data_IF_701957607002
#
_entry.id   IF_701957607002
#
_cell.length_a   1.000
_cell.length_b   1.000
_cell.length_c   1.000
_cell.angle_alpha   90.00
_cell.angle_beta   90.00
_cell.angle_gamma   90.00
#
_symmetry.space_group_name_H-M   'P 1'
#
loop_
_entity.id
_entity.type
_entity.pdbx_description
1 polymer ?
#
# COMPACT_ATOMS: atom_id res chain seq x y z
N UNK A 1 21.54 2.00 3.81
CA UNK A 1 20.99 2.58 5.02
C UNK A 1 20.54 1.89 5.95
N UNK A 2 19.74 0.83 5.86
CA UNK A 2 19.10 0.13 7.03
C UNK A 2 20.39 -0.86 7.38
N UNK A 3 20.60 -0.90 8.88
CA UNK A 3 21.43 -1.46 9.79
C UNK A 3 21.33 -3.46 9.69
N UNK A 4 22.33 -3.66 9.67
CA UNK A 4 21.91 -5.47 9.60
C UNK A 4 20.80 -5.84 10.31
N UNK A 5 19.77 -6.48 10.52
CA UNK A 5 18.73 -6.74 11.72
C UNK A 5 17.54 -5.39 11.67
N UNK A 6 17.83 -4.57 11.26
CA UNK A 6 17.02 -3.35 10.61
C UNK A 6 15.60 -4.03 9.76
N UNK A 7 14.89 -3.04 10.21
CA UNK A 7 13.12 -3.48 9.54
C UNK A 7 12.85 -2.00 8.56
N UNK A 8 12.47 -2.54 7.56
CA UNK A 8 11.96 -1.13 7.07
C UNK A 8 10.08 -1.25 6.84
N UNK A 9 9.36 -0.44 7.13
CA UNK A 9 8.05 -0.07 7.11
C UNK A 9 7.58 0.24 5.92
N UNK A 10 6.75 -0.45 4.74
CA UNK A 10 6.73 0.91 3.92
C UNK A 10 5.31 0.57 3.39
N UNK A 11 4.47 1.67 2.96
CA UNK A 11 3.04 1.58 2.65
C UNK A 11 2.86 1.96 1.25
N UNK A 12 2.49 1.27 0.25
CA UNK A 12 2.22 2.21 -0.72
C UNK A 12 0.38 2.13 -1.71
N UNK A 13 0.15 2.58 -2.22
CA UNK A 13 -1.35 2.94 -3.04
C UNK A 13 -0.89 1.78 -4.10
N UNK A 14 -2.31 1.42 -4.05
CA UNK A 14 -3.07 0.47 -5.24
C UNK A 14 -4.34 1.52 -6.16
N UNK A 15 -5.49 1.96 -5.21
CA UNK A 15 -6.23 2.31 -5.72
C UNK A 15 -6.31 3.66 -5.36
N UNK A 16 -6.32 4.92 -6.22
CA UNK A 16 -5.50 6.49 -5.72
C UNK A 16 -5.82 7.23 -7.32
N UNK A 17 -5.92 8.24 -6.48
CA UNK A 17 -6.17 9.49 -7.79
C UNK A 17 -4.65 10.23 -8.49
N UNK A 18 -4.09 10.29 -9.19
CA UNK A 18 -3.30 11.40 -9.61
C UNK A 18 -2.92 12.52 -8.66
N UNK A 19 -2.15 12.71 -7.83
CA UNK A 19 -1.43 14.05 -7.26
C UNK A 19 -1.27 14.51 -7.96
N UNK A 20 -1.73 16.29 -8.26
CA UNK A 20 -1.08 16.71 -9.40
C UNK A 20 -0.06 17.54 -8.70
N UNK A 21 0.35 18.05 -7.42
CA UNK A 21 1.20 18.54 -7.00
C UNK A 21 2.64 17.89 -7.24
N UNK A 22 2.49 15.89 -7.04
CA UNK A 22 3.60 15.14 -7.15
C UNK A 22 4.11 15.23 -8.58
N UNK A 23 2.78 14.92 -9.32
CA UNK A 23 2.99 15.30 -10.74
C UNK A 23 4.22 16.15 -11.44
N UNK A 24 3.67 17.43 -11.01
CA UNK A 24 4.14 18.51 -11.14
C UNK A 24 5.88 18.30 -10.97
N UNK A 25 5.89 18.36 -9.85
CA UNK A 25 7.00 18.45 -8.95
C UNK A 25 8.06 17.38 -8.95
N UNK A 26 7.45 16.01 -8.59
CA UNK A 26 8.38 14.94 -9.21
C UNK A 26 7.91 13.92 -9.50
N UNK A 27 7.06 13.85 -10.09
CA UNK A 27 6.39 12.85 -11.12
C UNK A 27 5.24 12.21 -10.52
N UNK A 28 4.48 11.16 -10.70
CA UNK A 28 3.48 9.88 -10.06
C UNK A 28 3.89 9.11 -10.84
N UNK A 29 4.32 7.89 -11.03
CA UNK A 29 4.63 7.05 -12.14
C UNK A 29 4.23 5.99 -11.71
N UNK A 30 4.12 5.59 -10.61
CA UNK A 30 3.78 4.39 -10.04
C UNK A 30 2.18 3.66 -9.28
N UNK A 31 1.88 3.22 -9.48
CA UNK A 31 1.46 2.22 -8.91
C UNK A 31 1.57 0.96 -8.55
N UNK A 32 0.84 -0.14 -7.44
CA UNK A 32 1.32 -1.07 -6.79
C UNK A 32 0.18 -2.42 -6.98
N UNK A 33 0.72 -3.45 -7.40
CA UNK A 33 0.20 -5.13 -6.43
C UNK A 33 0.93 -5.08 -5.38
N UNK A 34 0.31 -6.29 -4.86
CA UNK A 34 0.99 -7.29 -4.21
C UNK A 34 2.57 -7.54 -4.29
N UNK A 35 2.04 -7.80 -5.87
CA UNK A 35 2.69 -8.92 -6.55
C UNK A 35 4.03 -8.17 -6.81
N UNK A 36 3.51 -6.68 -7.34
CA UNK A 36 4.78 -5.85 -8.27
C UNK A 36 5.44 -5.86 -6.60
N UNK A 37 5.05 -5.29 -5.47
CA UNK A 37 5.82 -4.80 -4.56
C UNK A 37 6.67 -6.11 -4.01
N UNK A 38 6.16 -7.06 -4.19
CA UNK A 38 7.21 -8.27 -3.70
C UNK A 38 8.38 -8.41 -5.11
N UNK A 39 7.87 -8.54 -5.52
CA UNK A 39 9.38 -8.36 -7.09
C UNK A 39 10.38 -7.22 -6.78
N UNK A 40 9.87 -5.96 -6.44
CA UNK A 40 10.73 -5.10 -6.12
C UNK A 40 10.95 -5.56 -4.85
N UNK A 41 11.35 -5.38 -4.00
CA UNK A 41 11.55 -6.02 -2.97
C UNK A 41 12.47 -7.26 -2.64
N UNK A 42 11.93 -8.18 -3.51
CA UNK A 42 12.73 -9.50 -3.60
C UNK A 42 14.16 -9.10 -4.23
N UNK A 43 13.92 -8.03 -5.02
CA UNK A 43 15.76 -7.86 -5.12
C UNK A 43 16.34 -6.71 -4.18
N UNK A 44 16.08 -6.46 -3.10
CA UNK A 44 16.88 -5.87 -2.13
C UNK A 44 16.99 -6.86 -0.49
N UNK A 45 15.97 -7.83 -0.58
CA UNK A 45 15.79 -8.33 1.01
C UNK A 45 15.08 -10.33 0.41
N UNK A 46 16.41 -11.18 1.02
CA UNK A 46 15.62 -12.24 0.64
C UNK A 46 13.89 -12.62 1.04
N UNK A 47 13.35 -13.30 0.37
CA UNK A 47 11.70 -13.59 0.39
C UNK A 47 11.35 -13.75 1.61
N UNK A 48 11.77 -14.20 2.29
CA UNK A 48 11.99 -15.32 3.62
C UNK A 48 11.58 -13.73 4.40
N UNK A 49 12.00 -12.84 4.38
CA UNK A 49 11.92 -11.45 4.85
C UNK A 49 11.24 -10.45 4.50
N UNK A 50 10.61 -10.99 3.78
CA UNK A 50 8.99 -10.00 3.35
C UNK A 50 8.20 -10.22 3.07
N UNK A 51 7.45 -9.44 4.60
CA UNK A 51 5.68 -9.24 4.84
C UNK A 51 5.47 -9.05 4.34
N UNK A 52 3.76 -9.06 3.18
CA UNK A 52 3.35 -8.55 2.59
C UNK A 52 1.27 -8.57 2.90
N UNK A 53 0.97 -7.23 3.06
CA UNK A 53 -0.36 -7.10 3.34
C UNK A 53 -1.16 -6.46 2.94
N UNK A 54 -2.25 -6.71 2.41
CA UNK A 54 -2.66 -5.71 1.55
C UNK A 54 -4.35 -5.31 2.56
N UNK A 55 -4.50 -4.08 1.95
CA UNK A 55 -5.84 -3.59 2.99
C UNK A 55 -6.73 -2.72 2.45
N UNK A 56 -8.15 -2.78 2.82
CA UNK A 56 -9.20 -2.00 2.16
C UNK A 56 -10.35 -3.31 1.66
N UNK A 57 -11.16 -2.76 0.74
CA UNK A 57 -12.59 -3.50 0.29
C UNK A 57 -12.81 -2.53 -1.20
N UNK A 58 -14.08 -2.75 -1.83
CA UNK A 58 -14.37 -2.05 -2.88
C UNK A 58 -15.21 -0.60 -2.10
N UNK A 59 -16.41 -0.74 -1.41
CA UNK A 59 -16.88 0.43 -0.86
C UNK A 59 -15.67 1.35 -0.03
N UNK A 60 -14.91 0.79 0.94
CA UNK A 60 -13.74 1.53 1.56
C UNK A 60 -12.67 2.80 0.19
N UNK A 61 -12.48 1.77 -1.03
CA UNK A 61 -12.02 2.41 -2.34
C UNK A 61 -12.98 3.23 -2.84
N UNK A 62 -14.12 3.05 -3.18
CA UNK A 62 -15.20 4.30 -3.55
C UNK A 62 -15.27 5.45 -2.93
N UNK A 63 -15.41 5.26 -1.21
CA UNK A 63 -15.35 6.13 -0.29
C UNK A 63 -14.07 7.01 -0.43
N UNK A 64 -13.33 6.65 -0.87
CA UNK A 64 -11.86 7.11 -0.68
C UNK A 64 -11.63 8.29 -1.86
N UNK A 65 -12.33 7.79 -3.12
CA UNK A 65 -12.13 8.17 -4.28
C UNK A 65 -13.40 9.70 -4.19
N UNK A 66 -14.32 9.37 -3.63
CA UNK A 66 -15.55 10.44 -3.28
C UNK A 66 -14.99 11.14 -2.20
N UNK A 67 -13.57 10.95 -1.67
CA UNK A 67 -13.48 11.77 -0.46
C UNK A 67 -14.31 11.78 0.82
N UNK A 68 -15.06 10.55 1.25
CA UNK A 68 -16.26 10.49 1.94
C UNK A 68 -14.90 10.39 3.47
N UNK A 69 -15.43 10.94 4.63
CA UNK A 69 -14.93 10.98 5.64
C UNK A 69 -14.62 9.63 6.36
N UNK A 70 -13.68 9.39 7.22
CA UNK A 70 -13.42 8.07 8.28
C UNK A 70 -14.98 7.92 9.25
N UNK A 71 -15.71 9.42 9.37
CA UNK A 71 -16.68 9.76 10.33
C UNK A 71 -18.05 9.28 9.87
N UNK A 72 -18.15 9.04 8.56
CA UNK A 72 -19.43 8.88 7.35
C UNK A 72 -19.29 7.53 7.17
N UNK A 73 -18.24 6.41 7.87
CA UNK A 73 -18.66 5.31 7.31
C UNK A 73 -18.37 4.58 8.60
N UNK A 74 -18.87 3.11 8.81
CA UNK A 74 -18.68 1.97 10.08
C UNK A 74 -18.01 1.34 9.91
N UNK A 75 -16.99 0.91 11.28
CA UNK A 75 -16.02 0.85 11.45
C UNK A 75 -16.03 -0.97 10.84
N UNK A 76 -17.35 -1.79 10.42
CA UNK A 76 -17.21 -2.61 9.65
C UNK A 76 -17.11 -2.62 8.43
N UNK A 77 -17.09 -1.10 7.73
CA UNK A 77 -16.69 -0.85 6.42
C UNK A 77 -15.38 -1.13 6.26
N UNK A 78 -14.57 -0.25 7.19
CA UNK A 78 -13.50 -0.37 7.09
C UNK A 78 -12.40 -1.50 7.13
N UNK A 79 -13.38 -2.42 8.19
CA UNK A 79 -12.06 -3.12 8.43
C UNK A 79 -12.37 -4.56 7.68
N UNK A 80 -13.44 -4.65 6.83
CA UNK A 80 -13.75 -5.74 6.12
C UNK A 80 -12.48 -5.88 4.71
N UNK A 81 -12.03 -6.94 4.30
CA UNK A 81 -10.93 -7.50 3.51
C UNK A 81 -11.54 -7.74 2.41
N UNK A 82 -11.19 -6.97 1.13
CA UNK A 82 -11.39 -8.14 -0.36
C UNK A 82 -9.91 -7.60 -1.02
N UNK A 83 -9.49 -9.40 -1.01
CA UNK A 83 -8.60 -9.42 -2.19
C UNK A 83 -8.53 -8.90 -3.59
N UNK A 84 -9.26 -8.27 -3.92
CA UNK A 84 -10.05 -7.95 -5.19
C UNK A 84 -9.49 -6.37 -5.51
N UNK A 85 -10.19 -5.89 -4.19
CA UNK A 85 -10.17 -4.57 -4.34
C UNK A 85 -9.31 -3.58 -3.47
N UNK A 86 -8.21 -4.12 -2.69
CA UNK A 86 -7.74 -3.43 -1.47
C UNK A 86 -6.99 -2.06 -2.49
N UNK A 87 -7.01 -1.17 -1.66
CA UNK A 87 -6.60 0.11 -1.40
C UNK A 87 -5.17 0.65 -1.31
N UNK A 88 -4.58 -0.11 -0.32
CA UNK A 88 -3.53 0.01 0.69
C UNK A 88 -2.50 -1.18 0.22
N UNK A 89 -1.19 -1.41 0.39
CA UNK A 89 -0.41 -2.75 0.53
C UNK A 89 0.74 -2.04 1.20
N UNK A 90 1.00 -2.88 2.34
CA UNK A 90 1.82 -2.65 3.24
C UNK A 90 2.51 -3.51 3.12
N UNK A 91 4.35 -3.47 3.13
CA UNK A 91 5.21 -4.44 3.12
C UNK A 91 6.00 -4.15 4.80
N UNK A 92 6.50 -5.46 5.58
CA UNK A 92 7.61 -5.50 6.36
C UNK A 92 8.73 -6.14 6.02
N UNK A 93 9.93 -5.41 5.76
CA UNK A 93 11.21 -5.81 5.57
C UNK A 93 12.17 -6.06 6.47
N UNK A 94 12.97 -7.13 6.52
CA UNK A 94 13.68 -7.44 7.69
C UNK A 94 15.04 -7.66 6.99
N UNK A 95 15.95 -6.86 7.19
CA UNK A 95 17.51 -7.02 6.76
C UNK A 95 18.27 -8.17 7.55
N UNK A 96 19.08 -9.03 6.92
CA UNK A 96 19.86 -9.93 7.71
C UNK A 96 21.01 -9.25 8.48
#
# INVERSE_FOLDING_TARGET
>A
LLKPGGTALITVPLISQISLYDYKNWGCYWRFTDQSLRKLLSECFLDNRVEISTYGNMKASIAFLYGICQEEMKQSDLEYHDEQFPLIIGAVCRKE
#
